data_IF_045476852168
#
_entry.id   IF_045476852168
#
_cell.length_a   1.000
_cell.length_b   1.000
_cell.length_c   1.000
_cell.angle_alpha   90.00
_cell.angle_beta   90.00
_cell.angle_gamma   90.00
#
_symmetry.space_group_name_H-M   'P 1'
#
loop_
_entity.id
_entity.type
_entity.pdbx_description
1 polymer ?
#
# COMPACT_ATOMS: atom_id res chain seq x y z
N UNK A 1 -12.52 3.58 -12.66
CA UNK A 1 -11.78 2.71 -11.29
C UNK A 1 -12.94 3.86 -10.59
N UNK A 2 -13.26 3.19 -9.54
CA UNK A 2 -13.75 4.54 -8.42
C UNK A 2 -12.53 4.29 -6.69
N UNK A 3 -12.81 5.44 -6.56
CA UNK A 3 -11.99 5.76 -5.56
C UNK A 3 -12.68 5.15 -4.10
N UNK A 4 -11.16 3.83 -3.71
CA UNK A 4 -11.84 3.19 -2.29
C UNK A 4 -12.33 3.53 -1.08
N UNK A 5 -12.83 3.47 -0.64
CA UNK A 5 -13.75 4.53 0.76
C UNK A 5 -12.87 3.56 1.95
N UNK A 6 -12.77 4.40 3.24
CA UNK A 6 -12.15 3.86 4.07
C UNK A 6 -13.12 3.34 5.20
N UNK A 7 -12.35 1.72 5.56
CA UNK A 7 -13.55 1.04 6.40
C UNK A 7 -13.73 1.58 7.68
N UNK A 8 -15.11 1.37 8.05
CA UNK A 8 -15.30 1.81 9.48
C UNK A 8 -14.33 1.59 10.28
N UNK A 9 -14.06 0.06 10.54
CA UNK A 9 -12.93 -0.37 11.79
C UNK A 9 -11.48 0.39 11.46
N UNK A 10 -11.15 0.77 10.33
CA UNK A 10 -9.98 1.69 10.20
C UNK A 10 -9.74 2.90 10.75
N UNK A 11 -11.15 3.15 11.53
CA UNK A 11 -10.98 4.59 12.16
C UNK A 11 -10.90 4.20 13.71
N UNK A 12 -11.28 3.15 13.52
CA UNK A 12 -10.92 2.55 15.29
C UNK A 12 -9.21 3.33 15.70
N UNK A 13 -8.74 3.29 16.92
CA UNK A 13 -7.90 2.70 17.42
C UNK A 13 -7.54 1.40 17.93
N UNK A 14 -7.51 0.20 17.31
CA UNK A 14 -7.46 -1.00 17.56
C UNK A 14 -6.55 -1.66 16.80
N UNK A 15 -6.02 -2.64 17.03
CA UNK A 15 -5.31 -3.59 15.92
C UNK A 15 -5.96 -4.39 14.86
N UNK A 16 -7.28 -4.45 15.02
CA UNK A 16 -8.10 -4.41 14.21
C UNK A 16 -8.44 -3.46 13.24
N UNK A 17 -8.45 -2.10 13.31
CA UNK A 17 -7.89 -1.19 13.20
C UNK A 17 -7.29 -0.61 12.27
N UNK A 18 -5.99 -1.10 12.66
CA UNK A 18 -4.93 -0.71 11.70
C UNK A 18 -4.59 -1.49 11.12
N UNK A 19 -5.28 -3.15 11.14
CA UNK A 19 -4.82 -4.15 9.73
C UNK A 19 -6.23 -3.57 8.57
N UNK A 20 -7.23 -3.11 9.00
CA UNK A 20 -8.08 -2.58 8.25
C UNK A 20 -7.55 -1.48 7.14
N UNK A 21 -6.59 -0.49 7.99
CA UNK A 21 -6.20 0.36 7.47
C UNK A 21 -5.19 0.31 6.32
N UNK A 22 -4.34 -0.58 6.98
CA UNK A 22 -3.57 -1.63 5.79
C UNK A 22 -3.93 -1.68 5.04
N UNK A 23 -5.03 -2.60 4.95
CA UNK A 23 -5.52 -3.35 3.92
C UNK A 23 -6.58 -2.05 2.88
N UNK A 24 -6.49 -1.10 3.28
CA UNK A 24 -7.24 -0.08 2.79
C UNK A 24 -6.13 0.92 1.72
N UNK A 25 -4.74 0.99 2.64
CA UNK A 25 -3.60 1.60 1.87
C UNK A 25 -3.33 0.50 0.95
N UNK A 26 -3.23 -0.61 0.48
CA UNK A 26 -3.42 -1.44 -0.74
C UNK A 26 -3.74 -1.12 -1.44
N UNK A 27 -5.35 -1.25 -1.21
CA UNK A 27 -6.45 -1.05 -1.99
C UNK A 27 -6.32 0.87 -2.82
N UNK A 28 -5.75 2.09 -2.22
CA UNK A 28 -5.34 2.80 -2.53
C UNK A 28 -4.26 2.71 -3.88
N UNK A 29 -3.36 1.89 -2.98
CA UNK A 29 -2.39 1.78 -4.22
C UNK A 29 -2.27 1.41 -5.41
N UNK A 30 -3.40 0.46 -5.37
CA UNK A 30 -3.84 -0.62 -6.49
C UNK A 30 -4.91 0.65 -7.31
N UNK A 31 -5.52 1.39 -6.90
CA UNK A 31 -5.91 2.44 -7.41
C UNK A 31 -5.14 4.07 -8.07
N UNK A 32 -4.26 4.31 -7.15
CA UNK A 32 -2.82 5.24 -7.70
C UNK A 32 -2.73 4.18 -8.97
N UNK A 33 -2.22 3.22 -9.42
CA UNK A 33 -1.69 2.74 -10.33
C UNK A 33 -2.70 2.73 -11.48
N UNK A 34 -4.06 1.81 -11.19
CA UNK A 34 -5.19 2.49 -11.85
C UNK A 34 -5.55 3.81 -12.69
N UNK A 35 -5.40 4.86 -12.02
CA UNK A 35 -5.71 6.15 -12.50
C UNK A 35 -4.74 7.14 -12.37
N UNK A 36 -3.29 7.47 -12.02
CA UNK A 36 -2.49 8.00 -12.16
C UNK A 36 -2.67 8.88 -10.85
N UNK A 37 -3.91 8.21 -9.88
CA UNK A 37 -3.96 9.57 -8.44
C UNK A 37 -3.40 8.73 -7.51
N UNK A 38 -2.48 9.50 -7.38
CA UNK A 38 -1.38 9.06 -6.14
C UNK A 38 -1.70 9.98 -5.15
N UNK A 39 -2.70 10.95 -4.88
CA UNK A 39 -2.81 11.35 -3.91
C UNK A 39 -3.74 10.82 -2.89
N UNK A 40 -4.77 10.12 -2.96
CA UNK A 40 -5.18 9.49 -1.72
C UNK A 40 -4.25 8.55 -0.88
N UNK A 41 -3.41 8.12 -1.82
CA UNK A 41 -1.99 6.79 -1.28
C UNK A 41 -1.09 7.53 -0.40
N UNK A 42 -0.79 8.83 -0.84
CA UNK A 42 0.18 9.96 -0.61
C UNK A 42 -0.23 10.45 1.08
N UNK A 43 -1.91 10.43 1.28
CA UNK A 43 -2.31 11.83 2.28
C UNK A 43 -2.51 10.17 3.25
N UNK A 44 -2.28 8.98 3.27
CA UNK A 44 -2.04 8.06 4.71
C UNK A 44 -0.87 7.66 4.78
N UNK A 45 0.47 8.23 4.15
CA UNK A 45 2.09 7.86 4.09
C UNK A 45 2.13 9.54 4.91
N UNK A 46 3.31 9.38 5.68
CA UNK A 46 4.01 10.17 6.44
C UNK A 46 5.58 9.76 6.44
N UNK A 47 6.56 10.37 6.84
CA UNK A 47 7.50 10.49 7.74
C UNK A 47 8.60 10.33 6.29
N UNK A 48 9.92 9.51 6.52
CA UNK A 48 10.99 9.91 5.96
C UNK A 48 11.13 8.29 5.34
N UNK A 49 9.98 7.62 4.77
CA UNK A 49 9.88 5.73 4.40
C UNK A 49 10.25 6.26 2.52
N UNK A 50 11.23 5.64 2.03
CA UNK A 50 11.03 5.45 0.50
C UNK A 50 9.92 4.95 0.06
N UNK A 51 9.44 4.23 1.03
CA UNK A 51 8.41 3.07 0.44
C UNK A 51 7.24 3.60 -0.62
N UNK A 52 7.02 5.19 -0.16
CA UNK A 52 5.65 5.66 -0.57
C UNK A 52 6.23 6.79 -1.67
N UNK A 53 7.35 6.87 -1.75
CA UNK A 53 7.48 7.80 -2.40
C UNK A 53 8.36 7.20 -3.84
N UNK A 54 8.65 5.89 -3.76
CA UNK A 54 9.22 4.92 -5.11
C UNK A 54 8.24 4.93 -5.60
N UNK A 55 6.65 4.18 -4.43
CA UNK A 55 5.47 4.16 -5.81
C UNK A 55 4.75 5.06 -6.34
N UNK A 56 4.64 6.16 -5.68
CA UNK A 56 4.39 7.32 -6.24
C UNK A 56 5.36 7.86 -7.48
N UNK A 57 6.39 7.43 -7.53
CA UNK A 57 7.63 8.13 -8.93
C UNK A 57 7.17 6.77 -9.48
N UNK A 58 7.15 6.06 -9.34
CA UNK A 58 7.00 5.19 -10.60
C UNK A 58 5.65 5.20 -11.18
N UNK A 59 4.42 5.51 -10.41
CA UNK A 59 3.11 5.82 -11.28
C UNK A 59 3.35 6.88 -12.15
N UNK A 60 4.22 7.73 -11.45
CA UNK A 60 4.06 9.35 -11.87
C UNK A 60 5.06 9.22 -13.31
N UNK A 61 5.76 8.02 -13.18
CA UNK A 61 6.79 8.20 -14.36
C UNK A 61 5.98 7.69 -15.63
N UNK A 62 5.40 6.51 -15.60
CA UNK A 62 4.05 5.51 -16.06
C UNK A 62 3.50 6.58 -16.56
N UNK A 63 2.41 7.63 -16.00
CA UNK A 63 1.36 8.58 -16.42
C UNK A 63 2.03 9.51 -17.09
N UNK A 64 3.88 9.64 -17.39
CA UNK A 64 4.56 10.66 -17.95
C UNK A 64 4.27 10.71 -19.29
N UNK A 65 4.16 9.22 -19.83
CA UNK A 65 4.46 8.67 -20.88
C UNK A 65 3.18 8.13 -21.36
N UNK A 66 2.09 7.58 -20.47
CA UNK A 66 1.12 6.52 -20.35
C UNK A 66 0.05 6.40 -19.77
N UNK A 67 -0.69 5.09 -19.50
CA UNK A 67 -1.10 4.71 -18.37
C UNK A 67 -0.86 3.00 -17.86
N UNK A 68 -1.38 2.65 -16.94
CA UNK A 68 -1.95 1.36 -16.54
C UNK A 68 -3.03 1.08 -16.24
N UNK A 69 -3.79 -0.08 -16.60
CA UNK A 69 -4.60 -0.57 -15.82
C UNK A 69 -4.87 -2.05 -15.69
N UNK A 70 -5.73 -2.80 -14.81
CA UNK A 70 -6.07 -3.66 -14.16
C UNK A 70 -5.15 -4.19 -13.16
N UNK A 71 -4.32 -3.33 -13.08
CA UNK A 71 -3.70 -3.53 -11.35
C UNK A 71 -4.32 -4.32 -10.48
N UNK A 72 -4.12 -5.34 -9.94
CA UNK A 72 -4.84 -6.00 -9.13
C UNK A 72 -4.03 -6.66 -7.73
N UNK A 73 -4.26 -5.61 -6.93
CA UNK A 73 -3.98 -6.77 -5.52
C UNK A 73 -4.78 -7.37 -4.78
N UNK A 74 -4.52 -8.45 -4.15
CA UNK A 74 -5.39 -9.01 -2.99
C UNK A 74 -4.51 -9.82 -1.52
N UNK A 75 -5.43 -9.66 -0.60
CA UNK A 75 -4.61 -10.13 0.19
C UNK A 75 -4.90 -11.58 0.82
N UNK A 76 -3.92 -12.75 0.18
CA UNK A 76 -4.06 -14.12 0.72
C UNK A 76 -4.41 -14.64 2.23
N UNK A 77 -3.23 -14.14 3.08
CA UNK A 77 -3.21 -14.18 4.33
C UNK A 77 -2.81 -12.94 4.93
N UNK A 78 -3.18 -12.77 6.16
CA UNK A 78 -2.55 -11.75 7.31
C UNK A 78 -1.58 -12.69 7.90
N UNK A 79 -0.55 -12.00 7.98
CA UNK A 79 0.86 -12.97 8.20
C UNK A 79 1.14 -12.60 9.48
N UNK A 80 1.04 -11.29 10.33
CA UNK A 80 0.83 -10.49 11.63
C UNK A 80 1.02 -9.26 11.31
N UNK A 81 -0.14 -9.34 13.11
CA UNK A 81 -0.83 -7.67 13.29
C UNK A 81 -0.16 -7.97 14.76
N UNK A 82 0.84 -6.87 15.69
CA UNK A 82 1.20 -6.84 16.74
C UNK A 82 1.57 -5.07 17.16
N UNK A 83 1.25 -4.32 18.11
CA UNK A 83 2.22 -3.65 18.67
C UNK A 83 3.26 -3.60 18.41
N UNK A 84 3.79 -2.63 18.12
CA UNK A 84 5.52 -2.22 18.06
C UNK A 84 6.07 -1.56 19.33
N UNK A 85 6.62 -2.44 20.34
CA UNK A 85 7.54 -1.68 21.60
C UNK A 85 8.11 0.13 21.54
N UNK A 86 7.90 0.96 21.58
CA UNK A 86 8.48 2.01 21.00
C UNK A 86 10.10 2.06 21.59
N UNK A 87 10.50 1.46 22.79
CA UNK A 87 11.48 1.29 23.59
C UNK A 87 12.92 1.27 23.27
N UNK A 88 13.80 1.73 23.08
CA UNK A 88 15.04 1.49 22.44
C UNK A 88 14.72 1.96 20.66
N UNK A 89 13.65 2.27 20.04
CA UNK A 89 13.48 2.06 18.52
C UNK A 89 13.51 4.03 18.64
N UNK A 90 12.94 4.18 17.32
CA UNK A 90 12.36 5.71 16.69
C UNK A 90 11.04 5.59 16.36
N UNK A 91 10.45 4.32 16.71
CA UNK A 91 9.20 4.21 16.14
C UNK A 91 8.36 4.91 17.89
N UNK A 92 7.01 5.64 17.25
CA UNK A 92 5.90 6.41 17.56
C UNK A 92 5.22 5.44 18.48
N UNK A 93 4.96 6.05 19.49
CA UNK A 93 3.89 5.15 20.26
C UNK A 93 2.28 5.07 19.51
N UNK A 94 1.62 3.98 19.83
CA UNK A 94 0.53 3.58 19.48
C UNK A 94 0.48 3.12 17.61
N UNK A 95 1.73 2.32 17.65
CA UNK A 95 2.43 1.67 16.41
C UNK A 95 2.04 0.09 15.97
N UNK A 96 1.85 0.01 15.51
CA UNK A 96 1.13 -1.27 14.81
C UNK A 96 1.71 -1.97 13.79
N UNK A 97 2.42 -3.17 13.47
CA UNK A 97 3.06 -3.95 12.46
C UNK A 97 2.12 -4.79 11.78
N UNK A 98 1.95 -4.29 10.73
CA UNK A 98 0.78 -5.20 10.17
C UNK A 98 1.82 -5.71 8.53
N UNK A 99 1.35 -7.00 8.44
CA UNK A 99 2.13 -7.93 7.30
C UNK A 99 1.25 -9.00 6.46
N UNK A 100 1.15 -8.70 5.19
CA UNK A 100 0.14 -9.73 4.34
C UNK A 100 1.04 -10.03 3.25
N UNK A 101 0.56 -11.60 3.21
CA UNK A 101 0.52 -12.13 2.33
C UNK A 101 -0.26 -11.93 0.95
N UNK A 102 0.22 -11.19 0.00
CA UNK A 102 -0.70 -10.77 -1.03
C UNK A 102 -0.48 -11.12 -2.52
N UNK A 103 -1.35 -11.63 -3.56
CA UNK A 103 -1.49 -12.05 -4.46
C UNK A 103 -1.68 -10.83 -5.38
N UNK A 104 -0.77 -10.29 -6.51
CA UNK A 104 -0.49 -9.29 -7.36
C UNK A 104 -0.95 -9.40 -8.82
N UNK A 105 -0.85 -8.50 -9.55
CA UNK A 105 -0.83 -8.59 -11.10
C UNK A 105 -0.87 -6.77 -11.43
N UNK A 106 0.56 -7.08 -12.62
CA UNK A 106 0.46 -5.79 -12.75
C UNK A 106 -0.40 -4.90 -14.05
N UNK A 107 -1.17 -5.57 -14.17
CA UNK A 107 -2.09 -5.28 -15.12
C UNK A 107 -1.49 -5.13 -16.65
N UNK A 108 -1.98 -3.66 -17.25
CA UNK A 108 -1.72 -3.40 -18.88
C UNK A 108 -0.69 -2.31 -18.64
N UNK A 109 0.33 -2.25 -19.22
CA UNK A 109 0.71 -0.58 -18.97
C UNK A 109 1.03 -0.30 -20.81
N UNK A 110 0.32 0.84 -20.95
CA UNK A 110 0.42 2.00 -22.73
C UNK A 110 1.44 2.69 -22.56
N UNK A 111 2.17 3.06 -22.65
CA UNK A 111 3.53 3.68 -23.30
C UNK A 111 3.73 4.19 -24.52
N UNK A 112 3.12 5.76 -25.08
CA UNK A 112 3.14 5.85 -26.60
C UNK A 112 2.47 4.56 -27.32
N UNK A 113 3.36 3.88 -28.33
CA UNK A 113 2.61 3.06 -28.91
C UNK A 113 3.08 1.52 -28.78
N UNK A 114 3.49 1.24 -27.31
CA UNK A 114 4.05 0.14 -26.91
C UNK A 114 2.75 -0.17 -25.81
N UNK A 115 2.11 -1.44 -25.44
CA UNK A 115 1.57 -1.85 -24.79
C UNK A 115 2.27 -3.39 -24.15
N UNK A 116 2.74 -2.78 -23.10
CA UNK A 116 3.40 -4.57 -21.99
C UNK A 116 1.91 -4.94 -21.11
N UNK A 117 1.46 -6.34 -21.48
CA UNK A 117 0.97 -7.25 -20.34
C UNK A 117 1.61 -7.83 -19.75
N UNK A 118 1.11 -7.81 -18.49
CA UNK A 118 1.76 -8.48 -17.57
C UNK A 118 0.69 -9.44 -17.15
N UNK A 119 0.11 -10.56 -17.37
CA UNK A 119 -0.66 -11.31 -17.16
C UNK A 119 -0.37 -12.27 -16.14
N UNK A 120 0.77 -11.99 -15.61
CA UNK A 120 1.23 -13.57 -14.66
C UNK A 120 1.10 -12.93 -13.05
N UNK A 121 0.34 -13.54 -12.42
CA UNK A 121 0.18 -12.87 -10.97
C UNK A 121 1.53 -13.52 -10.04
N UNK A 122 1.67 -12.50 -9.26
CA UNK A 122 3.06 -13.16 -8.13
C UNK A 122 2.54 -12.91 -6.61
N UNK A 123 3.27 -13.24 -5.91
CA UNK A 123 3.18 -13.24 -4.48
C UNK A 123 4.18 -12.00 -4.10
N UNK A 124 3.68 -11.40 -3.10
CA UNK A 124 4.18 -10.38 -2.30
C UNK A 124 4.12 -10.57 -0.84
N UNK A 125 5.21 -10.32 0.33
CA UNK A 125 4.77 -9.92 1.77
C UNK A 125 4.37 -8.25 1.66
N UNK A 126 3.85 -7.76 1.90
CA UNK A 126 3.14 -6.32 2.07
C UNK A 126 3.70 -5.79 3.75
N UNK A 127 5.18 -5.24 4.40
CA UNK A 127 4.63 -4.99 5.85
C UNK A 127 4.85 -3.51 5.85
N UNK A 128 3.96 -3.09 6.67
CA UNK A 128 3.83 -1.92 6.92
C UNK A 128 3.87 -1.47 8.97
N UNK A 129 4.63 -0.47 9.16
CA UNK A 129 3.97 0.19 9.93
C UNK A 129 3.46 1.25 10.28
N UNK A 130 2.30 1.21 10.86
CA UNK A 130 1.01 2.21 11.38
C UNK A 130 1.09 3.03 12.71
N UNK A 131 0.90 4.23 12.15
CA UNK A 131 0.97 4.88 13.41
C UNK A 131 -0.58 5.73 13.79
N UNK A 132 -1.05 5.35 15.03
CA UNK A 132 -2.33 6.72 15.06
C UNK A 132 -1.96 7.66 15.73
N UNK A 133 -2.22 8.79 14.51
CA UNK A 133 -2.36 9.99 14.93
C UNK A 133 -3.40 11.02 14.35
N UNK A 134 -3.58 12.31 15.03
CA UNK A 134 -4.74 12.90 14.33
C UNK A 134 -6.34 12.05 14.48
N UNK A 135 -6.50 11.26 15.09
CA UNK A 135 -7.58 10.17 14.67
C UNK A 135 -7.61 9.61 13.55
N UNK A 136 -6.25 9.28 13.13
CA UNK A 136 -6.71 7.96 12.43
C UNK A 136 -5.45 7.46 12.10
N UNK A 137 -4.89 6.13 11.33
CA UNK A 137 -4.05 5.70 11.00
C UNK A 137 -3.23 6.25 10.13
N UNK A 138 -1.55 6.18 10.23
CA UNK A 138 -1.01 6.53 9.13
C UNK A 138 0.05 5.96 8.66
N UNK A 139 0.64 5.39 7.86
CA UNK A 139 1.73 4.51 7.63
C UNK A 139 2.72 5.31 7.17
N UNK A 140 3.79 4.79 7.85
CA UNK A 140 4.79 5.47 8.25
C UNK A 140 6.03 4.64 7.72
N UNK A 141 6.34 3.62 7.68
CA UNK A 141 7.37 2.73 6.89
C UNK A 141 6.28 1.28 6.24
N UNK A 142 6.94 1.03 5.04
CA UNK A 142 6.41 -0.10 4.41
C UNK A 142 8.11 -0.87 3.61
N UNK A 143 7.42 -1.94 3.41
CA UNK A 143 8.11 -2.91 2.23
C UNK A 143 7.19 -3.43 1.42
N UNK A 144 7.93 -4.21 0.51
CA UNK A 144 6.82 -4.86 -0.65
C UNK A 144 8.04 -5.59 -1.01
N UNK A 145 8.14 -7.17 -1.15
CA UNK A 145 9.17 -7.65 -1.52
C UNK A 145 8.30 -9.41 -1.79
N UNK A 146 8.73 -9.09 -3.06
CA UNK A 146 8.37 -10.27 -4.18
C UNK A 146 8.96 -11.80 -3.02
N UNK A 147 7.91 -12.83 -3.12
CA UNK A 147 8.19 -13.71 -2.52
C UNK A 147 9.18 -14.86 -3.82
N UNK A 148 9.93 -15.37 -3.54
CA UNK A 148 10.22 -16.81 -4.55
C UNK A 148 9.63 -17.57 -4.80
N UNK A 149 8.94 -17.71 -5.41
CA UNK A 149 7.94 -18.58 -6.01
C UNK A 149 8.56 -20.37 -6.19
#
# INVERSE_FOLDING_TARGET
YTKPELPEEAKENTERGAEAAAEHYLALMAYAWNTGDTQPFEDMSDGPDDFHQKVTSNIRNVYSHGWTYDNQSTIEHVLDVHPVDPNGSTVPQNTISVAFLTKSSDGTTCKGTKVDISSTEYQSVLALLLTWQDSKWIVIQGTMENTDA
#
